data_IF_623957303246
#
_entry.id   IF_623957303246
#
_cell.length_a   1.000
_cell.length_b   1.000
_cell.length_c   1.000
_cell.angle_alpha   90.00
_cell.angle_beta   90.00
_cell.angle_gamma   90.00
#
_symmetry.space_group_name_H-M   'P 1'
#
loop_
_entity.id
_entity.type
_entity.pdbx_description
1 polymer ?
#
# COMPACT_ATOMS: atom_id res chain seq x y z
N UNK A 1 -3.39 -17.57 -23.43
CA UNK A 1 -3.48 -17.92 -21.61
C UNK A 1 -4.81 -18.05 -21.96
N UNK A 2 -5.56 -17.34 -22.16
CA UNK A 2 -7.60 -17.73 -22.20
C UNK A 2 -8.15 -18.65 -23.08
N UNK A 3 -7.23 -18.98 -24.40
CA UNK A 3 -7.76 -20.03 -25.04
C UNK A 3 -7.17 -21.00 -24.59
N UNK A 4 -6.03 -21.46 -23.59
CA UNK A 4 -6.19 -22.91 -23.05
C UNK A 4 -6.73 -22.98 -21.75
N UNK A 5 -7.50 -22.56 -21.37
CA UNK A 5 -8.33 -22.26 -20.29
C UNK A 5 -7.91 -22.21 -18.86
N UNK A 6 -7.00 -21.82 -18.66
CA UNK A 6 -6.11 -21.51 -17.84
C UNK A 6 -6.21 -20.11 -17.37
N UNK A 7 -6.25 -20.23 -15.43
CA UNK A 7 -6.23 -19.43 -14.71
C UNK A 7 -4.79 -18.86 -14.26
N UNK A 8 -4.23 -17.57 -14.63
CA UNK A 8 -3.33 -16.50 -15.02
C UNK A 8 -3.51 -15.87 -14.25
N UNK A 9 -2.51 -15.78 -13.51
CA UNK A 9 -1.80 -14.39 -12.62
C UNK A 9 -0.79 -13.77 -13.40
N UNK A 10 -0.49 -12.46 -13.59
CA UNK A 10 0.07 -11.44 -14.28
C UNK A 10 0.92 -10.51 -12.80
N UNK A 11 2.17 -10.25 -13.08
CA UNK A 11 2.67 -9.63 -11.69
C UNK A 11 3.08 -8.81 -12.66
N UNK A 12 2.90 -6.86 -12.01
CA UNK A 12 3.58 -5.72 -13.27
C UNK A 12 3.89 -4.88 -12.09
N UNK A 13 4.98 -4.44 -12.25
CA UNK A 13 5.43 -3.35 -11.36
C UNK A 13 5.58 -1.86 -11.61
N UNK A 14 5.06 -1.17 -10.80
CA UNK A 14 4.74 0.28 -10.95
C UNK A 14 6.16 1.15 -10.28
N UNK A 15 7.07 1.48 -11.85
CA UNK A 15 8.17 2.38 -11.71
C UNK A 15 7.85 3.69 -11.71
N UNK A 16 7.26 4.16 -10.73
CA UNK A 16 7.89 5.59 -10.42
C UNK A 16 6.79 6.05 -9.21
N UNK A 17 7.70 6.47 -8.02
CA UNK A 17 7.04 7.39 -6.67
C UNK A 17 7.42 8.87 -6.93
N UNK A 18 6.78 9.69 -8.05
CA UNK A 18 6.80 10.88 -7.93
C UNK A 18 5.59 11.45 -7.74
N UNK A 19 5.50 11.86 -6.52
CA UNK A 19 4.09 12.51 -5.39
C UNK A 19 3.41 13.28 -6.46
N UNK A 20 4.14 13.82 -7.45
CA UNK A 20 3.29 15.41 -8.38
C UNK A 20 2.62 14.85 -9.32
N UNK A 21 0.92 14.94 -8.51
CA UNK A 21 -0.05 15.23 -9.51
C UNK A 21 0.42 16.06 -10.98
N UNK A 22 0.06 15.56 -11.95
CA UNK A 22 -0.54 16.74 -12.72
C UNK A 22 -0.56 15.77 -14.70
N UNK A 23 0.49 14.81 -14.38
CA UNK A 23 1.37 14.25 -15.92
C UNK A 23 0.00 13.03 -15.80
N UNK A 24 -0.86 12.65 -16.96
CA UNK A 24 -1.34 11.18 -16.99
C UNK A 24 0.13 10.23 -17.50
N UNK A 25 0.69 10.12 -16.20
CA UNK A 25 1.67 8.68 -16.74
C UNK A 25 1.00 7.86 -17.33
N UNK A 26 1.54 7.50 -18.05
CA UNK A 26 0.56 6.77 -19.89
C UNK A 26 0.05 5.27 -18.80
N UNK A 27 -1.17 5.45 -18.57
CA UNK A 27 -2.29 4.54 -17.89
C UNK A 27 -1.29 3.52 -18.53
N UNK A 28 -0.64 2.36 -17.92
CA UNK A 28 -0.15 0.84 -18.32
C UNK A 28 -1.72 0.85 -19.01
N UNK A 29 -1.22 0.01 -20.68
CA UNK A 29 -1.99 -0.47 -21.31
C UNK A 29 -2.55 -2.27 -20.55
N UNK A 30 -2.01 -2.65 -20.19
CA UNK A 30 -1.83 -3.91 -19.05
C UNK A 30 -3.38 -3.17 -18.16
N UNK A 31 -3.91 -2.21 -17.72
CA UNK A 31 -5.13 -1.90 -16.70
C UNK A 31 -6.48 -2.17 -17.57
N UNK A 32 -6.14 -2.38 -19.72
CA UNK A 32 -7.57 -2.10 -20.24
C UNK A 32 -7.28 -3.36 -20.60
N UNK A 33 -6.18 -4.43 -20.64
CA UNK A 33 -6.48 -5.42 -21.52
C UNK A 33 -6.60 -6.82 -20.63
N UNK A 34 -6.97 -6.83 -19.31
CA UNK A 34 -6.53 -7.82 -18.52
C UNK A 34 -8.22 -7.83 -17.66
N UNK A 35 -8.81 -9.11 -17.69
CA UNK A 35 -10.50 -9.68 -16.95
C UNK A 35 -10.71 -9.34 -15.83
N UNK A 36 -9.36 -9.28 -14.81
CA UNK A 36 -9.00 -8.76 -13.61
C UNK A 36 -7.78 -8.07 -13.05
N UNK A 37 -8.40 -7.33 -11.70
CA UNK A 37 -7.35 -6.52 -11.31
C UNK A 37 -6.98 -6.73 -9.81
N UNK A 38 -5.67 -6.53 -9.51
CA UNK A 38 -5.53 -6.19 -8.53
C UNK A 38 -4.40 -5.28 -7.96
N UNK A 39 -4.61 -4.48 -7.23
CA UNK A 39 -3.37 -3.25 -7.30
C UNK A 39 -2.66 -3.43 -5.36
N UNK A 40 -2.02 -3.22 -5.68
CA UNK A 40 -1.05 -3.59 -4.29
C UNK A 40 -0.53 -1.73 -4.37
N UNK A 41 -1.12 -1.64 -2.53
CA UNK A 41 -0.51 0.26 -1.90
C UNK A 41 0.34 -0.41 -1.47
N UNK A 42 1.60 0.49 -1.17
CA UNK A 42 2.54 0.82 -0.20
C UNK A 42 3.07 1.93 0.14
N UNK A 43 2.10 2.41 0.94
CA UNK A 43 1.94 4.31 1.09
C UNK A 43 3.38 4.39 2.39
N UNK A 44 3.28 5.63 2.33
CA UNK A 44 3.78 6.32 3.84
C UNK A 44 2.48 7.17 4.71
N UNK A 45 2.23 6.72 5.86
CA UNK A 45 0.96 7.41 6.03
C UNK A 45 1.59 7.68 8.02
N UNK A 46 0.71 9.17 8.25
CA UNK A 46 1.48 9.48 9.62
C UNK A 46 0.44 8.61 10.60
N UNK A 47 1.24 8.53 11.68
CA UNK A 47 0.94 7.89 13.27
C UNK A 47 0.81 9.23 14.01
N UNK A 48 -0.70 9.00 14.90
CA UNK A 48 -0.37 9.78 16.22
C UNK A 48 -0.55 9.34 17.36
N UNK A 49 -0.32 7.96 17.33
CA UNK A 49 -0.17 7.08 18.67
C UNK A 49 0.98 6.93 19.06
N UNK A 50 1.64 8.11 19.89
CA UNK A 50 2.54 8.01 20.51
C UNK A 50 2.92 6.96 22.24
N UNK A 51 3.36 5.78 21.39
CA UNK A 51 4.36 5.26 22.58
C UNK A 51 5.54 4.58 22.20
N UNK A 52 6.30 5.62 23.10
CA UNK A 52 7.63 5.56 22.75
C UNK A 52 8.83 4.23 23.35
N UNK A 53 9.42 3.13 22.25
CA UNK A 53 10.36 2.60 22.63
C UNK A 53 11.78 3.58 22.85
N UNK A 54 12.03 4.22 23.98
CA UNK A 54 12.93 5.05 24.43
C UNK A 54 13.82 3.82 24.15
N UNK A 55 14.80 3.85 23.22
CA UNK A 55 16.01 3.25 23.73
C UNK A 55 16.94 4.00 24.74
N UNK A 56 17.41 2.95 26.07
CA UNK A 56 17.48 3.55 26.98
C UNK A 56 19.26 4.00 26.75
N UNK A 57 19.54 5.60 26.48
CA UNK A 57 20.96 6.02 26.71
C UNK A 57 20.95 7.40 26.34
N UNK A 58 19.78 8.35 27.25
CA UNK A 58 20.19 9.63 27.44
C UNK A 58 19.36 10.67 27.93
N UNK A 59 20.03 10.25 29.94
CA UNK A 59 19.71 11.13 30.79
C UNK A 59 20.24 12.32 31.53
N UNK A 60 19.71 13.69 30.18
CA UNK A 60 20.11 14.63 30.94
C UNK A 60 18.60 15.92 30.93
N UNK A 61 18.14 16.26 31.52
CA UNK A 61 16.88 17.04 31.73
C UNK A 61 16.96 18.06 30.22
N UNK A 62 15.59 18.04 29.52
CA UNK A 62 14.76 19.33 29.79
C UNK A 62 13.54 19.38 29.38
N UNK A 63 12.72 20.12 30.18
CA UNK A 63 11.21 20.01 30.10
C UNK A 63 10.55 19.17 28.90
N UNK A 64 9.46 18.40 29.29
CA UNK A 64 8.68 17.88 27.95
C UNK A 64 7.76 19.35 27.35
N UNK A 65 7.73 19.63 26.41
CA UNK A 65 6.96 20.43 25.59
C UNK A 65 6.35 19.47 24.96
N UNK A 66 5.06 19.03 25.10
CA UNK A 66 4.25 18.21 23.92
C UNK A 66 4.00 18.37 22.62
N UNK A 67 4.90 18.21 21.89
CA UNK A 67 5.34 18.60 20.59
C UNK A 67 4.76 17.15 19.65
N UNK A 68 3.99 17.06 19.54
CA UNK A 68 3.05 15.96 18.95
C UNK A 68 3.69 15.53 17.37
N UNK A 69 5.18 14.68 17.75
CA UNK A 69 5.68 14.15 17.25
C UNK A 69 5.06 13.32 16.34
N UNK A 70 4.25 13.38 14.86
CA UNK A 70 3.89 12.76 13.92
C UNK A 70 5.00 11.51 13.50
N UNK A 71 4.83 10.39 13.97
CA UNK A 71 5.76 8.97 13.29
C UNK A 71 4.84 8.64 11.98
N UNK A 72 5.84 8.82 11.05
CA UNK A 72 5.61 7.98 9.68
C UNK A 72 5.64 6.94 9.53
N UNK A 73 4.85 6.16 9.40
CA UNK A 73 4.54 4.28 9.37
C UNK A 73 4.55 3.88 7.67
N UNK A 74 4.93 2.94 7.93
CA UNK A 74 4.69 1.97 6.28
C UNK A 74 3.69 1.79 5.94
N UNK A 75 2.73 1.54 5.50
CA UNK A 75 0.89 1.17 5.26
C UNK A 75 1.20 0.36 3.97
N UNK A 76 0.40 -1.02 4.40
CA UNK A 76 0.44 -1.97 2.54
C UNK A 76 -1.13 -2.10 2.97
N UNK A 77 -1.62 -2.21 1.84
CA UNK A 77 -3.03 -2.43 0.81
C UNK A 77 -4.13 -2.95 -0.21
N UNK A 78 -4.55 -3.21 0.04
CA UNK A 78 -5.17 -4.22 -1.43
C UNK A 78 -6.05 -3.54 -1.72
N UNK A 79 -6.19 -4.07 -3.10
CA UNK A 79 -7.36 -2.93 -3.78
C UNK A 79 -7.99 -3.99 -5.13
N UNK A 80 -9.14 -3.97 -5.64
CA UNK A 80 -9.24 -4.95 -6.41
C UNK A 80 -10.16 -3.72 -7.54
N UNK A 81 -9.54 -3.16 -7.94
CA UNK A 81 -10.04 -2.05 -8.91
C UNK A 81 -11.37 -3.08 -10.47
N UNK A 82 -10.96 -3.47 -10.92
CA UNK A 82 -11.93 -4.56 -11.69
C UNK A 82 -11.58 -6.19 -11.24
N UNK A 83 -13.12 -6.95 -11.38
CA UNK A 83 -13.42 -8.01 -11.90
C UNK A 83 -13.98 -8.52 -12.91
N UNK A 84 -14.37 -8.46 -14.17
CA UNK A 84 -14.77 -8.53 -15.26
C UNK A 84 -16.37 -9.55 -14.72
N UNK A 85 -17.72 -9.49 -15.11
CA UNK A 85 -18.21 -10.63 -14.78
C UNK A 85 -18.57 -10.79 -13.50
N UNK A 86 -18.15 -10.31 -12.10
CA UNK A 86 -18.33 -10.59 -11.01
C UNK A 86 -18.47 -9.39 -9.73
N UNK A 87 -19.59 -9.76 -9.10
CA UNK A 87 -19.18 -8.58 -7.91
C UNK A 87 -17.57 -8.33 -7.31
N UNK A 88 -17.08 -7.32 -7.01
CA UNK A 88 -15.92 -7.28 -5.90
C UNK A 88 -15.47 -6.30 -4.72
N UNK A 89 -15.31 -6.43 -4.01
CA UNK A 89 -14.73 -5.34 -2.71
C UNK A 89 -14.70 -4.00 -3.78
N UNK A 90 -15.22 -2.93 -2.86
CA UNK A 90 -14.47 -1.77 -3.33
C UNK A 90 -13.93 -1.13 -2.14
N UNK A 91 -13.76 -1.65 -1.21
CA UNK A 91 -12.79 -1.49 -0.20
C UNK A 91 -11.57 -1.57 -0.33
N UNK A 92 -10.37 -0.40 0.52
CA UNK A 92 -9.12 -0.45 0.59
C UNK A 92 -8.47 -1.05 1.58
N UNK A 93 -8.58 -2.53 1.54
CA UNK A 93 -8.36 -3.17 2.90
C UNK A 93 -7.04 -3.14 3.33
N UNK A 94 -6.23 -3.08 4.19
CA UNK A 94 -5.05 -2.67 5.26
C UNK A 94 -4.43 -4.00 5.16
N UNK A 95 -3.66 -4.43 5.06
CA UNK A 95 -2.82 -6.16 4.55
C UNK A 95 -1.35 -6.14 5.93
N UNK A 96 -1.19 -7.00 6.35
CA UNK A 96 0.10 -7.45 7.07
C UNK A 96 0.91 -8.50 6.38
N UNK A 97 2.22 -8.58 6.29
CA UNK A 97 2.68 -9.78 5.87
C UNK A 97 3.49 -10.37 7.21
N UNK A 98 3.32 -11.23 7.48
CA UNK A 98 4.09 -11.89 8.48
C UNK A 98 4.55 -13.51 8.38
N UNK A 99 5.10 -14.12 9.03
CA UNK A 99 5.76 -15.51 8.93
C UNK A 99 4.58 -16.57 8.02
N UNK A 100 3.69 -15.82 7.98
CA UNK A 100 2.45 -16.66 7.73
C UNK A 100 1.89 -16.27 6.44
N UNK A 101 2.55 -14.65 5.78
CA UNK A 101 2.06 -14.72 4.49
C UNK A 101 1.55 -13.33 4.44
N UNK A 102 0.11 -13.21 4.02
CA UNK A 102 -0.48 -12.09 3.87
C UNK A 102 -1.76 -12.11 4.70
N UNK A 103 -1.98 -11.16 5.15
CA UNK A 103 -3.19 -11.42 6.17
C UNK A 103 -4.19 -9.84 6.05
#
# INVERSE_FOLDING_TARGET
LKSFGCTTLLVSGQADRSTDSAHMSRKAVEEYVVDGMIRLHHTLEESTSGETMLEENSVQGNTLEEDSFAMKVRARKIEIPKMRGTSHSQYLHPITINENGVE
#
